data_IF_391563763869
#
_entry.id   IF_391563763869
#
_cell.length_a   1.000
_cell.length_b   1.000
_cell.length_c   1.000
_cell.angle_alpha   90.00
_cell.angle_beta   90.00
_cell.angle_gamma   90.00
#
_symmetry.space_group_name_H-M   'P 1'
#
loop_
_entity.id
_entity.type
_entity.pdbx_description
1 polymer ?
#
# COMPACT_ATOMS: atom_id res chain seq x y z
N UNK A 1 2.44 -11.24 22.63
CA UNK A 1 1.76 -9.34 22.35
C UNK A 1 2.68 -8.30 21.90
N UNK A 2 2.67 -7.82 21.09
CA UNK A 2 3.90 -6.48 20.33
C UNK A 2 3.21 -5.17 21.20
N UNK A 3 3.97 -5.06 22.72
CA UNK A 3 3.61 -4.30 23.06
C UNK A 3 4.49 -3.54 23.36
N UNK A 4 5.82 -3.14 22.71
CA UNK A 4 6.77 -2.63 23.06
C UNK A 4 7.19 -2.02 21.39
N UNK A 5 6.63 -2.54 20.21
CA UNK A 5 7.14 -2.50 18.92
C UNK A 5 5.89 -1.56 18.37
N UNK A 6 6.00 -0.63 17.42
CA UNK A 6 4.78 -0.06 16.69
C UNK A 6 4.53 -1.06 16.04
N UNK A 7 3.56 -0.67 15.19
CA UNK A 7 3.10 -1.54 13.81
C UNK A 7 2.19 -0.63 13.22
N UNK A 8 2.81 -0.96 11.67
CA UNK A 8 1.93 -0.11 10.61
C UNK A 8 1.56 -1.38 9.97
N UNK A 9 0.04 -1.32 9.32
CA UNK A 9 -0.60 -1.78 9.02
C UNK A 9 -1.29 -1.57 7.79
N UNK A 10 -1.61 -2.70 6.74
CA UNK A 10 -2.40 -2.65 5.71
C UNK A 10 -3.85 -3.02 5.94
N UNK A 11 -4.84 -2.90 4.69
CA UNK A 11 -5.97 -4.04 5.19
C UNK A 11 -5.92 -4.64 4.44
N UNK A 12 -6.30 -6.22 4.49
CA UNK A 12 -6.62 -7.03 3.33
C UNK A 12 -8.17 -7.72 3.27
N UNK A 13 -8.01 -8.10 2.56
CA UNK A 13 -9.43 -8.26 1.83
C UNK A 13 -11.06 -9.31 2.53
N UNK A 14 -9.95 -9.60 3.89
CA UNK A 14 -10.61 -10.43 4.94
C UNK A 14 -11.14 -9.29 6.08
N UNK A 15 -10.64 -7.72 5.89
CA UNK A 15 -11.12 -7.24 6.71
C UNK A 15 -11.65 -5.90 6.52
N UNK A 16 -11.81 -5.51 4.67
CA UNK A 16 -12.37 -4.57 4.48
C UNK A 16 -13.83 -4.11 4.63
N UNK A 17 -14.53 -5.23 4.78
CA UNK A 17 -15.75 -5.09 5.28
C UNK A 17 -16.03 -5.02 6.76
N UNK A 18 -14.85 -5.00 7.78
CA UNK A 18 -14.96 -4.53 9.22
C UNK A 18 -14.83 -3.35 9.68
N UNK A 19 -15.96 -2.68 10.33
CA UNK A 19 -15.55 -1.57 10.88
C UNK A 19 -14.45 -1.24 12.06
N UNK A 20 -14.24 -2.61 12.63
CA UNK A 20 -13.47 -2.88 13.68
C UNK A 20 -11.90 -2.24 13.39
N UNK A 21 -11.45 -2.47 12.03
CA UNK A 21 -10.42 -2.24 12.01
C UNK A 21 -9.55 -0.62 12.08
N UNK A 22 -10.14 0.26 12.29
CA UNK A 22 -10.39 1.65 12.52
C UNK A 22 -10.45 2.31 14.30
N UNK A 23 -11.13 1.16 14.61
CA UNK A 23 -11.21 0.64 15.89
C UNK A 23 -9.70 0.74 16.85
N UNK A 24 -8.92 -0.07 16.34
CA UNK A 24 -7.77 -0.92 16.62
C UNK A 24 -6.38 -0.45 16.17
N UNK A 25 -6.60 0.34 15.08
CA UNK A 25 -5.41 1.04 14.51
C UNK A 25 -5.47 2.27 14.39
N UNK A 26 -4.54 3.22 14.81
CA UNK A 26 -4.27 4.36 14.38
C UNK A 26 -3.55 4.23 13.63
N UNK A 27 -3.50 5.32 12.18
CA UNK A 27 -2.83 5.87 11.48
C UNK A 27 -2.22 6.96 10.97
N UNK A 28 -0.97 7.34 10.68
CA UNK A 28 -0.53 8.88 10.55
C UNK A 28 -1.36 9.20 9.40
N UNK A 29 -1.12 10.74 8.86
CA UNK A 29 -1.56 11.30 7.80
C UNK A 29 -2.70 10.15 6.67
N UNK A 30 -3.14 9.90 7.45
CA UNK A 30 -4.45 9.35 6.57
C UNK A 30 -5.35 10.48 5.30
N UNK A 31 -4.93 9.92 4.27
CA UNK A 31 -5.90 10.42 3.10
C UNK A 31 -7.29 9.75 3.31
N UNK A 32 -7.75 10.91 3.69
CA UNK A 32 -9.16 11.27 3.23
C UNK A 32 -10.11 11.12 1.83
N UNK A 33 -9.38 10.64 1.15
CA UNK A 33 -9.79 10.43 -0.36
C UNK A 33 -10.25 8.91 -0.20
N UNK A 34 -10.96 8.64 -1.02
CA UNK A 34 -11.55 7.42 -1.39
C UNK A 34 -13.17 6.96 -1.25
N UNK A 35 -13.53 5.60 -1.47
CA UNK A 35 -15.17 5.51 -0.64
C UNK A 35 -14.61 5.10 0.56
N UNK A 36 -16.23 5.87 1.12
CA UNK A 36 -16.34 5.88 2.20
C UNK A 36 -16.34 4.68 3.21
N UNK A 37 -17.32 3.73 2.69
CA UNK A 37 -17.69 2.44 2.56
C UNK A 37 -16.63 1.39 2.73
N UNK A 38 -15.40 1.62 2.50
CA UNK A 38 -14.06 1.08 2.46
C UNK A 38 -13.51 1.37 3.77
N UNK A 39 -13.32 0.46 4.63
CA UNK A 39 -12.54 0.25 5.82
C UNK A 39 -11.03 0.44 5.79
N UNK A 40 -10.33 1.95 6.60
CA UNK A 40 -9.08 2.70 6.03
C UNK A 40 -9.10 3.35 5.20
N UNK A 41 -8.02 3.49 4.84
CA UNK A 41 -7.50 4.47 3.57
C UNK A 41 -5.85 4.31 3.11
N UNK A 42 -5.38 4.75 2.01
CA UNK A 42 -3.88 5.31 2.17
C UNK A 42 -3.42 5.99 3.28
N UNK A 43 -1.85 6.24 3.34
CA UNK A 43 -1.64 6.28 4.82
C UNK A 43 0.58 6.71 4.47
N UNK A 44 1.08 7.31 5.29
CA UNK A 44 2.20 7.12 4.88
C UNK A 44 2.39 7.69 6.48
N UNK A 45 3.74 7.11 6.66
CA UNK A 45 4.82 8.20 7.58
C UNK A 45 6.42 7.68 7.11
N UNK A 46 7.25 8.70 7.71
CA UNK A 46 8.18 8.49 7.59
C UNK A 46 9.45 7.60 8.96
N UNK A 47 10.45 7.05 8.59
CA UNK A 47 11.08 6.57 9.99
C UNK A 47 12.90 6.75 9.14
N UNK A 48 13.64 7.55 9.95
CA UNK A 48 14.82 8.16 9.39
C UNK A 48 14.73 8.30 8.05
N UNK A 49 15.84 8.22 7.16
CA UNK A 49 15.20 8.86 5.40
C UNK A 49 14.16 7.95 4.36
N UNK A 50 13.83 7.00 5.38
CA UNK A 50 12.86 6.29 4.67
C UNK A 50 11.70 6.62 4.61
N UNK A 51 10.65 6.91 3.72
CA UNK A 51 9.43 7.62 3.31
C UNK A 51 8.19 5.86 3.17
N UNK A 52 7.55 5.45 3.86
CA UNK A 52 6.54 4.37 3.88
C UNK A 52 5.54 5.22 2.87
N UNK A 53 4.72 4.23 2.22
CA UNK A 53 3.76 4.72 1.86
C UNK A 53 2.53 3.27 2.08
N UNK A 54 1.45 3.56 2.44
CA UNK A 54 0.75 2.44 2.78
C UNK A 54 -0.60 2.49 2.20
N UNK A 55 -0.69 1.65 1.12
CA UNK A 55 -2.27 1.72 0.08
C UNK A 55 -2.85 0.73 1.02
N UNK A 56 -4.22 1.14 0.67
CA UNK A 56 -5.70 0.44 0.89
C UNK A 56 -5.90 0.37 -0.37
N UNK A 57 -5.45 -1.20 -1.07
CA UNK A 57 -6.13 -1.48 -2.75
C UNK A 57 -7.37 -2.41 -2.59
N UNK A 58 -7.86 -1.90 -1.15
CA UNK A 58 -9.38 -2.92 -1.21
C UNK A 58 -10.36 -1.55 -2.04
N UNK A 59 -10.04 -0.50 -2.12
CA UNK A 59 -10.34 0.41 -2.88
C UNK A 59 -9.80 0.22 -4.18
N UNK A 60 -10.63 -0.13 -5.31
CA UNK A 60 -9.99 -0.24 -6.45
C UNK A 60 -9.69 0.81 -7.63
N UNK A 61 -10.00 2.27 -6.70
CA UNK A 61 -9.90 3.51 -7.48
C UNK A 61 -7.83 3.69 -7.74
N UNK A 62 -7.60 3.10 -8.70
CA UNK A 62 -5.95 3.76 -8.82
C UNK A 62 -5.86 5.08 -9.20
N UNK A 63 -6.88 5.81 -9.71
CA UNK A 63 -6.46 7.43 -9.70
C UNK A 63 -6.14 8.12 -8.19
N UNK A 64 -6.87 7.59 -7.39
CA UNK A 64 -6.56 7.75 -5.88
C UNK A 64 -5.29 7.43 -5.07
N UNK A 65 -5.03 6.62 -5.09
CA UNK A 65 -3.68 5.91 -5.06
C UNK A 65 -2.61 6.52 -5.50
N UNK A 66 -2.54 6.91 -7.10
CA UNK A 66 -1.46 7.27 -8.00
C UNK A 66 -1.41 9.24 -7.39
N UNK A 67 -2.66 10.11 -7.14
CA UNK A 67 -2.50 10.71 -6.74
C UNK A 67 -2.42 11.18 -5.33
N UNK A 68 -2.45 9.90 -4.29
CA UNK A 68 -1.85 10.20 -3.27
C UNK A 68 0.06 10.03 -2.83
N UNK A 69 0.18 8.82 -3.34
CA UNK A 69 1.51 9.06 -3.86
C UNK A 69 2.25 10.25 -5.00
N UNK A 70 1.68 10.37 -5.61
CA UNK A 70 2.06 11.78 -6.09
C UNK A 70 2.33 12.94 -5.07
N UNK A 71 1.42 13.57 -3.92
CA UNK A 71 1.33 14.03 -3.30
C UNK A 71 2.54 14.15 -2.63
N UNK A 72 2.11 12.72 -1.75
CA UNK A 72 3.43 12.17 -0.48
C UNK A 72 4.82 12.10 -0.65
N UNK A 73 4.95 11.69 -1.90
CA UNK A 73 6.59 11.89 -2.23
C UNK A 73 7.27 13.71 -2.51
N UNK A 74 5.96 14.07 -3.03
CA UNK A 74 6.31 16.12 -3.22
C UNK A 74 6.78 16.46 -1.94
N UNK A 75 5.68 15.80 -0.74
CA UNK A 75 5.70 16.28 0.59
C UNK A 75 6.76 16.23 1.08
N UNK A 76 7.58 14.95 1.26
CA UNK A 76 8.71 14.06 1.97
C UNK A 76 9.68 14.10 0.53
N UNK A 77 10.45 15.35 -0.41
CA UNK A 77 11.21 14.93 -1.38
C UNK A 77 12.67 14.59 -0.21
N UNK A 78 12.70 15.12 0.47
CA UNK A 78 14.11 14.94 1.37
C UNK A 78 14.24 13.51 1.91
N UNK A 79 13.08 12.50 1.88
CA UNK A 79 13.70 11.06 1.75
C UNK A 79 14.20 10.51 0.89
N UNK A 80 15.47 9.44 1.18
CA UNK A 80 16.02 9.12 0.40
C UNK A 80 15.84 7.67 -0.39
N UNK A 81 14.76 7.18 0.62
CA UNK A 81 14.13 5.74 0.01
C UNK A 81 12.78 5.55 0.41
N UNK A 82 12.17 4.78 -0.59
CA UNK A 82 10.33 5.26 -0.67
C UNK A 82 10.16 3.64 -1.01
N UNK A 83 8.93 3.40 -0.14
CA UNK A 83 8.77 2.04 0.26
C UNK A 83 7.35 1.70 0.03
N UNK A 84 6.54 0.95 -0.75
CA UNK A 84 5.26 0.84 -0.65
C UNK A 84 4.97 -0.31 0.00
N UNK A 85 3.49 -0.73 0.88
CA UNK A 85 3.23 -1.86 1.06
C UNK A 85 1.77 -1.59 0.94
N UNK A 86 0.84 -2.50 0.33
CA UNK A 86 -0.04 -2.81 -0.06
C UNK A 86 -0.62 -4.64 0.42
N UNK A 87 -1.72 -4.63 -0.17
CA UNK A 87 -2.18 -6.09 0.41
C UNK A 87 -2.04 -7.32 -1.10
N UNK A 88 -2.72 -6.90 -1.96
CA UNK A 88 -2.78 -7.43 -3.36
C UNK A 88 -1.57 -7.71 -3.65
N UNK A 89 -0.84 -8.76 -4.15
CA UNK A 89 0.14 -9.08 -4.96
C UNK A 89 0.30 -9.37 -6.22
N UNK A 90 0.89 -7.72 -6.21
CA UNK A 90 0.75 -7.46 -8.04
C UNK A 90 2.03 -7.63 -8.80
N UNK A 91 3.23 -8.07 -7.80
CA UNK A 91 4.32 -9.17 -8.70
C UNK A 91 4.39 -10.69 -8.16
N UNK A 92 3.31 -11.15 -7.83
CA UNK A 92 3.02 -12.13 -6.95
C UNK A 92 3.53 -13.26 -8.60
N UNK A 93 3.83 -14.49 -7.38
CA UNK A 93 3.34 -15.81 -9.01
C UNK A 93 2.90 -16.77 -8.43
N UNK A 94 1.38 -17.07 -7.35
CA UNK A 94 0.94 -17.77 -7.16
C UNK A 94 -0.63 -17.69 -7.44
N UNK A 95 -1.27 -18.05 -7.08
CA UNK A 95 -2.97 -18.07 -7.62
C UNK A 95 -3.31 -17.11 -7.93
N UNK A 96 -3.15 -15.69 -7.14
CA UNK A 96 -4.18 -15.12 -7.53
C UNK A 96 -3.49 -13.93 -8.13
N UNK A 97 -2.00 -14.10 -8.32
CA UNK A 97 -1.40 -12.90 -8.81
C UNK A 97 -2.15 -12.77 -10.58
N UNK A 98 -2.73 -13.25 -11.35
CA UNK A 98 -3.09 -13.45 -12.53
C UNK A 98 -4.99 -12.79 -12.70
N UNK A 99 -5.49 -12.75 -11.02
CA UNK A 99 -6.84 -12.06 -11.24
C UNK A 99 -6.78 -10.84 -11.90
N UNK A 100 -7.92 -10.82 -12.56
CA UNK A 100 -8.01 -9.30 -13.80
C UNK A 100 -7.98 -8.03 -12.37
N UNK A 101 -8.32 -8.41 -11.64
CA UNK A 101 -8.28 -6.79 -10.43
C UNK A 101 -7.21 -6.73 -10.20
N UNK A 102 -6.17 -8.14 -9.88
CA UNK A 102 -4.65 -7.90 -9.44
C UNK A 102 -3.98 -7.15 -10.87
N UNK A 103 -4.21 -7.84 -11.49
CA UNK A 103 -3.55 -7.32 -13.32
C UNK A 103 -4.00 -5.79 -13.18
N UNK A 104 -5.46 -5.37 -13.17
CA UNK A 104 -5.30 -3.78 -13.82
C UNK A 104 -4.91 -3.22 -12.60
N UNK A 105 -4.73 -3.48 -11.13
CA UNK A 105 -3.81 -2.88 -10.55
C UNK A 105 -2.30 -2.56 -10.57
N UNK A 106 -1.82 -3.96 -11.05
CA UNK A 106 -0.54 -3.81 -11.44
C UNK A 106 -0.20 -2.96 -12.83
N UNK A 107 -0.59 -2.97 -14.03
CA UNK A 107 -0.81 -1.87 -14.80
C UNK A 107 -1.03 -0.17 -14.58
N UNK A 108 -1.89 -0.37 -13.55
CA UNK A 108 -2.00 1.14 -13.10
C UNK A 108 -0.83 1.81 -12.52
N UNK A 109 -0.73 0.58 -11.57
CA UNK A 109 0.41 1.48 -10.11
C UNK A 109 2.10 1.40 -10.17
N UNK A 110 2.30 -0.11 -11.31
CA UNK A 110 3.63 -0.15 -11.76
C UNK A 110 4.14 1.31 -12.30
N UNK A 111 3.62 1.86 -13.62
CA UNK A 111 4.16 3.08 -13.99
C UNK A 111 4.36 4.10 -12.67
N UNK A 112 3.31 4.49 -11.88
CA UNK A 112 3.62 4.90 -11.14
C UNK A 112 4.65 5.01 -9.94
N UNK A 113 5.23 3.54 -9.67
CA UNK A 113 5.93 3.47 -8.93
C UNK A 113 7.33 3.89 -9.79
N UNK A 114 7.40 3.22 -10.52
CA UNK A 114 8.42 3.66 -11.51
C UNK A 114 8.85 4.97 -11.52
N UNK A 115 7.86 6.08 -11.98
CA UNK A 115 8.13 7.13 -12.17
C UNK A 115 8.40 8.49 -10.87
N UNK A 116 7.69 8.03 -9.77
CA UNK A 116 8.70 8.07 -8.31
C UNK A 116 9.49 7.72 -8.01
N UNK A 117 10.02 6.55 -8.40
CA UNK A 117 11.21 6.32 -7.90
C UNK A 117 11.39 5.68 -6.42
N UNK A 118 9.93 4.78 -6.68
CA UNK A 118 9.52 4.08 -5.54
C UNK A 118 10.90 2.58 -5.92
N UNK A 119 11.47 2.45 -4.31
CA UNK A 119 12.87 1.52 -4.33
C UNK A 119 12.50 -0.19 -3.98
N UNK A 120 11.37 -0.21 -3.12
CA UNK A 120 11.01 -1.14 -2.85
C UNK A 120 9.38 -1.47 -2.56
N UNK A 121 9.07 -2.76 -2.89
CA UNK A 121 7.00 -2.71 -3.01
C UNK A 121 6.91 -4.10 -2.02
N UNK A 122 6.34 -4.04 -0.77
CA UNK A 122 5.69 -5.15 0.16
C UNK A 122 4.22 -5.43 -0.54
N UNK A 123 4.19 -6.66 -0.76
CA UNK A 123 3.24 -6.89 -0.87
C UNK A 123 2.39 -8.44 -0.07
N UNK A 124 1.26 -8.96 0.09
CA UNK A 124 0.85 -10.08 0.23
C UNK A 124 -0.39 -10.89 -0.08
N UNK A 125 -1.50 -11.27 0.30
CA UNK A 125 -2.51 -11.66 -0.17
C UNK A 125 -2.34 -13.40 -1.08
N UNK A 126 -1.29 -13.46 -1.53
CA UNK A 126 -1.16 -15.09 -2.17
C UNK A 126 -0.27 -15.70 -0.78
N UNK A 127 -0.59 -16.90 -0.33
CA UNK A 127 0.02 -17.54 1.14
C UNK A 127 1.44 -17.99 0.30
N UNK A 128 2.22 -17.58 -0.34
CA UNK A 128 3.47 -17.88 -1.48
C UNK A 128 4.71 -16.69 -0.82
N UNK A 129 5.74 -17.35 -0.85
CA UNK A 129 6.87 -16.18 -0.87
C UNK A 129 7.27 -15.86 -1.84
N UNK A 130 7.45 -14.78 -2.49
CA UNK A 130 8.06 -14.39 -3.91
C UNK A 130 9.00 -13.53 -3.85
N UNK A 131 10.36 -12.94 -4.83
CA UNK A 131 10.90 -12.03 -4.57
C UNK A 131 11.02 -12.32 -6.07
N UNK A 132 10.92 -10.55 -6.28
CA UNK A 132 11.89 -10.07 -7.66
C UNK A 132 13.48 -10.02 -7.47
N UNK A 133 13.97 -9.96 -8.65
CA UNK A 133 15.23 -9.63 -9.39
C UNK A 133 15.05 -7.76 -9.23
N UNK A 134 16.09 -7.32 -9.59
CA UNK A 134 16.00 -5.87 -9.66
C UNK A 134 15.25 -5.55 -11.28
N UNK A 135 14.60 -5.05 -10.72
CA UNK A 135 13.47 -4.39 -11.90
C UNK A 135 14.04 -3.32 -12.68
#
# INVERSE_FOLDING_TARGET
ALTSLPVATTVGNHAADNANYKYHFYVPNLNNLGDNDIVGGDYYFTYGDVLFMMLNTQDTNSAEHIQFIEKTVAKNANCKWKVVTLHQDIYGSAEHSNEPEIVNLRYALTPTFEKYGVDDVLTGHDHAYSRSKFL
#
